data_IF_423293678592
#
_entry.id   IF_423293678592
#
_cell.length_a   1.000
_cell.length_b   1.000
_cell.length_c   1.000
_cell.angle_alpha   90.00
_cell.angle_beta   90.00
_cell.angle_gamma   90.00
#
_symmetry.space_group_name_H-M   'P 1'
#
loop_
_entity.id
_entity.type
_entity.pdbx_description
1 polymer ?
#
# COMPACT_ATOMS: atom_id res chain seq x y z
N UNK A 1 -0.25 -4.86 -16.72
CA UNK A 1 0.72 -4.23 -15.51
C UNK A 1 -0.01 -5.33 -14.47
N UNK A 2 1.12 -4.89 -13.81
CA UNK A 2 1.54 -5.50 -11.92
C UNK A 2 1.32 -4.62 -11.02
N UNK A 3 0.68 -3.04 -11.25
CA UNK A 3 0.41 -2.08 -10.37
C UNK A 3 -1.07 -2.21 -10.37
N UNK A 4 -1.45 -1.95 -8.73
CA UNK A 4 -3.06 -1.97 -8.60
C UNK A 4 -3.18 -0.87 -7.43
N UNK A 5 -3.96 0.06 -7.12
CA UNK A 5 -4.41 0.65 -6.56
C UNK A 5 -5.82 -0.03 -5.24
N UNK A 6 -4.93 0.56 -4.17
CA UNK A 6 -6.25 0.40 -2.76
C UNK A 6 -6.59 1.46 -2.90
N UNK A 7 -8.07 1.86 -2.38
CA UNK A 7 -8.39 3.29 -1.87
C UNK A 7 -9.23 2.10 -0.25
N UNK A 8 -9.03 3.75 1.04
CA UNK A 8 -9.55 3.20 1.79
C UNK A 8 -10.58 4.38 2.13
N UNK A 9 -11.93 4.19 2.39
CA UNK A 9 -12.72 5.05 2.63
C UNK A 9 -13.11 4.55 3.99
N UNK A 10 -13.47 5.79 4.66
CA UNK A 10 -14.37 5.88 6.14
C UNK A 10 -13.35 5.42 7.31
N UNK A 11 -11.93 6.16 7.00
CA UNK A 11 -10.99 5.97 8.07
C UNK A 11 -11.26 7.03 9.47
N UNK A 12 -10.80 6.87 10.32
CA UNK A 12 -11.10 7.95 11.54
C UNK A 12 -10.40 9.27 11.37
N UNK A 13 -11.45 9.94 11.73
CA UNK A 13 -10.64 11.25 11.21
C UNK A 13 -9.33 11.84 11.87
N UNK A 14 -9.13 11.18 12.76
CA UNK A 14 -7.95 11.28 13.31
C UNK A 14 -6.60 10.59 12.92
N UNK A 15 -5.87 11.42 12.03
CA UNK A 15 -4.43 11.07 11.30
C UNK A 15 -3.87 9.78 12.10
N UNK A 16 -3.47 9.70 12.82
CA UNK A 16 -2.65 9.11 14.05
C UNK A 16 -3.80 7.33 13.74
N UNK A 17 -4.74 7.54 14.60
CA UNK A 17 -5.89 6.36 13.89
C UNK A 17 -5.91 5.71 12.63
N UNK A 18 -6.02 6.73 12.00
CA UNK A 18 -6.13 6.11 10.29
C UNK A 18 -4.72 5.55 9.97
N UNK A 19 -3.41 6.63 10.32
CA UNK A 19 -2.56 5.43 10.03
C UNK A 19 -2.22 4.34 10.43
N UNK A 20 -2.43 4.07 11.89
CA UNK A 20 -2.71 2.80 12.86
C UNK A 20 -3.57 1.88 11.69
N UNK A 21 -5.01 2.32 11.20
CA UNK A 21 -5.17 1.35 10.22
C UNK A 21 -4.95 0.80 8.86
N UNK A 22 -4.54 2.22 8.59
CA UNK A 22 -3.68 2.03 7.25
C UNK A 22 -2.86 0.89 7.24
N UNK A 23 -1.72 1.02 8.00
CA UNK A 23 -0.77 0.15 8.40
C UNK A 23 -0.97 -1.30 9.29
N UNK A 24 -2.40 -1.51 9.15
CA UNK A 24 -2.89 -3.23 9.75
C UNK A 24 -2.98 -3.55 8.67
N UNK A 25 -3.39 -2.94 7.01
CA UNK A 25 -4.04 -3.08 6.22
C UNK A 25 -2.81 -3.81 4.95
N UNK A 26 -1.92 -2.97 5.31
CA UNK A 26 -0.87 -2.69 4.46
C UNK A 26 0.40 -3.96 5.22
N UNK A 27 0.22 -4.42 6.48
CA UNK A 27 0.57 -5.86 6.89
C UNK A 27 0.05 -6.83 6.18
N UNK A 28 -1.27 -6.59 6.26
CA UNK A 28 -2.17 -8.09 6.19
C UNK A 28 -1.78 -8.36 4.36
N UNK A 29 -1.58 -6.89 3.71
CA UNK A 29 -1.61 -7.38 2.12
C UNK A 29 0.10 -8.15 2.21
N UNK A 30 0.86 -7.52 2.37
CA UNK A 30 2.15 -7.94 2.64
C UNK A 30 2.67 -9.72 2.94
N UNK A 31 1.56 -9.54 4.02
CA UNK A 31 1.87 -11.39 4.70
C UNK A 31 0.99 -12.31 3.78
N UNK A 32 -0.44 -11.82 3.41
CA UNK A 32 -0.91 -12.56 2.11
C UNK A 32 -0.60 -12.67 1.24
N UNK A 33 0.17 -11.88 0.58
CA UNK A 33 0.83 -12.14 -0.83
C UNK A 33 2.05 -13.09 -0.93
N UNK A 34 2.87 -12.84 0.48
CA UNK A 34 3.71 -12.95 0.52
C UNK A 34 3.85 -15.18 0.65
N UNK A 35 2.58 -15.44 0.88
CA UNK A 35 2.40 -16.93 1.19
C UNK A 35 2.13 -17.33 -0.73
N UNK A 36 3.06 -19.13 -1.03
CA UNK A 36 2.93 -19.66 -1.81
C UNK A 36 1.67 -19.45 -2.25
N UNK A 37 1.76 -19.69 -3.94
CA UNK A 37 -0.05 -20.03 -4.28
C UNK A 37 0.00 -21.15 -5.01
N UNK A 38 -0.54 -21.76 -5.95
CA UNK A 38 -0.47 -22.93 -6.87
C UNK A 38 -1.49 -22.39 -7.91
N UNK A 39 -0.58 -22.19 -9.36
CA UNK A 39 -1.49 -22.39 -9.93
C UNK A 39 -1.02 -23.94 -11.44
N UNK A 40 -2.14 -24.07 -11.74
CA UNK A 40 -1.62 -25.75 -12.89
C UNK A 40 -1.07 -26.31 -11.96
N UNK A 41 -0.80 -26.89 -10.99
CA UNK A 41 0.26 -27.47 -9.92
C UNK A 41 1.55 -26.72 -9.73
N UNK A 42 1.92 -25.78 -10.08
CA UNK A 42 3.07 -25.17 -10.22
C UNK A 42 2.97 -24.39 -8.64
N UNK A 43 3.87 -24.60 -7.32
CA UNK A 43 3.83 -23.35 -6.38
C UNK A 43 4.91 -21.61 -7.14
N UNK A 44 4.08 -21.17 -6.86
CA UNK A 44 4.62 -19.64 -7.05
C UNK A 44 4.94 -18.84 -5.85
N UNK A 45 5.57 -17.70 -5.52
CA UNK A 45 5.74 -17.08 -4.40
C UNK A 45 6.08 -15.79 -4.69
N UNK A 46 5.43 -14.23 -4.70
CA UNK A 46 5.62 -13.13 -5.15
C UNK A 46 5.66 -12.35 -3.89
N UNK A 47 6.31 -11.01 -4.06
CA UNK A 47 6.06 -9.81 -3.07
C UNK A 47 5.43 -8.46 -3.50
N UNK A 48 5.35 -7.60 -2.93
CA UNK A 48 4.65 -6.92 -3.41
C UNK A 48 5.44 -5.46 -2.49
N UNK A 49 5.46 -4.24 -3.32
CA UNK A 49 5.70 -2.42 -2.29
C UNK A 49 4.84 -2.06 -2.04
N UNK A 50 4.33 -1.38 -1.39
CA UNK A 50 3.24 -0.75 -0.76
C UNK A 50 3.52 0.62 -0.87
N UNK A 51 2.92 1.55 -1.52
CA UNK A 51 3.52 3.07 -1.19
C UNK A 51 1.82 3.79 -0.45
N UNK A 52 1.84 3.90 0.30
CA UNK A 52 0.80 4.69 1.33
C UNK A 52 0.61 6.64 1.26
N UNK A 53 -0.40 6.92 0.91
CA UNK A 53 -0.30 8.47 1.06
C UNK A 53 -2.06 8.42 1.64
N UNK A 54 -2.44 9.29 2.95
CA UNK A 54 -3.34 9.77 3.65
C UNK A 54 -3.95 11.19 3.36
N UNK A 55 -5.31 11.06 3.11
CA UNK A 55 -5.16 12.73 2.53
C UNK A 55 -6.79 12.72 3.42
N UNK A 56 -6.86 14.08 3.73
CA UNK A 56 -8.25 13.98 4.71
C UNK A 56 -8.78 15.47 4.09
N UNK A 57 -8.23 15.94 2.64
CA UNK A 57 -8.99 17.21 2.07
C UNK A 57 -9.56 17.29 1.11
N UNK A 58 -11.25 18.17 0.87
CA UNK A 58 -11.69 18.29 -0.68
C UNK A 58 -10.67 18.66 -2.08
N UNK A 59 -9.84 19.19 -1.35
CA UNK A 59 -8.55 20.09 -2.38
C UNK A 59 -7.60 19.05 -2.82
N UNK A 60 -7.54 17.79 -2.34
CA UNK A 60 -6.74 16.86 -2.45
C UNK A 60 -7.40 16.16 -3.96
N UNK A 61 -6.76 16.81 -5.13
CA UNK A 61 -7.21 16.00 -6.49
C UNK A 61 -6.60 14.44 -6.57
N UNK A 62 -7.41 13.76 -7.03
CA UNK A 62 -6.89 12.01 -7.07
C UNK A 62 -5.56 11.67 -7.55
N UNK A 63 -4.88 12.75 -8.58
CA UNK A 63 -3.83 12.48 -9.66
C UNK A 63 -2.79 12.64 -8.51
N UNK A 64 -3.17 13.85 -7.42
CA UNK A 64 -2.01 14.53 -6.42
C UNK A 64 -1.80 12.73 -5.65
N UNK A 65 -3.03 12.83 -5.08
CA UNK A 65 -2.76 11.53 -4.24
C UNK A 65 -2.29 10.41 -4.75
N UNK A 66 -2.51 9.54 -5.92
CA UNK A 66 -1.97 9.00 -6.74
C UNK A 66 -0.41 9.13 -6.86
N UNK A 67 0.36 10.60 -7.55
CA UNK A 67 1.33 10.54 -7.39
C UNK A 67 2.30 10.86 -5.98
N UNK A 68 1.50 11.19 -5.17
CA UNK A 68 2.42 11.01 -3.59
C UNK A 68 2.63 9.62 -3.25
N UNK A 69 1.17 8.93 -3.29
CA UNK A 69 1.45 7.80 -3.21
C UNK A 69 2.62 6.45 -4.20
N UNK A 70 2.66 6.91 -5.21
CA UNK A 70 3.43 6.23 -6.30
C UNK A 70 5.13 6.86 -5.61
N UNK A 71 5.52 8.42 -5.22
CA UNK A 71 6.49 8.59 -4.58
C UNK A 71 6.59 7.64 -3.14
N UNK A 72 6.00 7.62 -2.36
CA UNK A 72 6.36 6.24 -1.39
C UNK A 72 6.07 4.97 -1.76
N UNK A 73 5.63 4.60 -2.81
CA UNK A 73 5.95 3.09 -4.00
C UNK A 73 7.35 2.69 -4.20
N UNK A 74 7.91 4.51 -4.53
CA UNK A 74 9.34 4.38 -4.87
C UNK A 74 10.31 4.05 -4.03
N UNK A 75 10.05 4.53 -2.44
CA UNK A 75 10.98 4.47 -1.10
C UNK A 75 10.57 3.43 -0.86
N UNK A 76 9.38 2.36 -0.57
CA UNK A 76 9.24 1.27 -0.73
C UNK A 76 9.79 0.18 -1.39
N UNK A 77 9.95 0.67 -2.27
CA UNK A 77 10.93 -0.37 -3.56
C UNK A 77 12.83 0.08 -3.04
N UNK A 78 13.10 1.28 -2.54
CA UNK A 78 14.29 1.32 -2.84
C UNK A 78 15.07 0.66 -1.33
N UNK A 79 14.13 0.72 -0.11
CA UNK A 79 14.03 0.21 1.30
C UNK A 79 14.77 -1.41 1.57
N UNK A 80 14.97 -2.22 0.04
CA UNK A 80 14.85 -3.69 -0.15
C UNK A 80 13.68 -4.37 -0.30
N UNK A 81 12.37 -3.60 -0.95
CA UNK A 81 11.23 -4.20 -1.23
C UNK A 81 10.77 -4.68 -0.40
N UNK A 82 9.67 -5.35 -0.75
CA UNK A 82 8.31 -6.99 0.40
C UNK A 82 7.99 -5.39 1.65
N UNK A 83 7.60 -4.21 1.50
CA UNK A 83 7.38 -3.74 2.37
C UNK A 83 6.48 -2.78 2.07
N UNK A 84 6.11 -1.43 2.95
CA UNK A 84 5.28 -0.24 2.79
C UNK A 84 6.06 0.54 3.21
N UNK A 85 5.60 1.87 2.62
CA UNK A 85 6.27 3.32 3.15
C UNK A 85 5.34 4.19 2.96
N UNK A 86 4.88 5.05 3.84
CA UNK A 86 4.04 6.31 3.97
C UNK A 86 4.21 7.39 3.81
N UNK A 87 4.17 8.29 2.67
CA UNK A 87 4.44 9.65 2.35
C UNK A 87 4.59 10.37 3.86
N UNK A 88 5.02 11.25 3.84
CA UNK A 88 5.16 11.98 4.93
C UNK A 88 4.45 13.73 4.69
#
# INVERSE_FOLDING_TARGET
GDEFVVMLDNLPVDIKEAQEVSTLICSKLLETIRKPFSLKKVSYQTSVSIGVYLFNTPESNVENALKKADIALYEAKAKGRNTYHCYE
#
